data_IF_375499893574
#
_entry.id   IF_375499893574
#
_cell.length_a   1.000
_cell.length_b   1.000
_cell.length_c   1.000
_cell.angle_alpha   90.00
_cell.angle_beta   90.00
_cell.angle_gamma   90.00
#
_symmetry.space_group_name_H-M   'P 1'
#
loop_
_entity.id
_entity.type
_entity.pdbx_description
1 polymer ?
#
# COMPACT_ATOMS: atom_id res chain seq x y z
N UNK A 1 -33.76 -1.85 -23.68
CA UNK A 1 -34.54 -2.02 -22.37
C UNK A 1 -34.60 -3.34 -21.71
N UNK A 2 -34.38 -4.40 -22.02
CA UNK A 2 -33.93 -5.64 -21.29
C UNK A 2 -32.79 -5.19 -19.89
N UNK A 3 -31.58 -4.55 -20.68
CA UNK A 3 -30.61 -4.36 -19.74
C UNK A 3 -30.65 -3.67 -18.43
N UNK A 4 -31.05 -2.17 -19.02
CA UNK A 4 -31.55 -1.00 -18.38
C UNK A 4 -32.40 -1.56 -17.17
N UNK A 5 -33.38 -2.49 -17.62
CA UNK A 5 -34.48 -2.92 -16.59
C UNK A 5 -33.77 -3.68 -15.47
N UNK A 6 -32.70 -4.88 -16.10
CA UNK A 6 -31.64 -5.65 -14.64
C UNK A 6 -30.78 -4.88 -14.27
N UNK A 7 -30.41 -3.69 -15.03
CA UNK A 7 -29.59 -2.89 -14.02
C UNK A 7 -30.64 -2.31 -12.77
N UNK A 8 -31.67 -1.47 -12.95
CA UNK A 8 -32.31 -0.92 -11.87
C UNK A 8 -33.23 -2.00 -10.88
N UNK A 9 -33.38 -3.13 -11.34
CA UNK A 9 -33.30 -4.46 -10.45
C UNK A 9 -32.53 -4.46 -9.37
N UNK A 10 -30.87 -4.83 -9.88
CA UNK A 10 -29.86 -5.39 -9.54
C UNK A 10 -29.76 -3.90 -8.40
N UNK A 11 -29.47 -2.61 -8.54
CA UNK A 11 -29.64 -1.76 -7.55
C UNK A 11 -30.70 -1.87 -6.69
N UNK A 12 -31.85 -2.09 -6.70
CA UNK A 12 -32.58 -1.75 -6.32
C UNK A 12 -32.49 -3.15 -4.83
N UNK A 13 -32.31 -4.45 -5.66
CA UNK A 13 -31.94 -5.91 -4.16
C UNK A 13 -30.57 -4.86 -3.61
N UNK A 14 -29.95 -4.02 -4.29
CA UNK A 14 -28.68 -3.58 -3.30
C UNK A 14 -29.17 -2.64 -2.34
N UNK A 15 -30.09 -1.96 -2.24
CA UNK A 15 -30.29 -1.22 -1.51
C UNK A 15 -31.21 -1.49 -0.54
N UNK A 16 -32.01 -2.20 -1.01
CA UNK A 16 -33.24 -2.83 0.09
C UNK A 16 -32.06 -3.65 0.95
N UNK A 17 -31.20 -4.32 0.65
CA UNK A 17 -30.41 -5.34 1.55
C UNK A 17 -29.61 -4.31 2.40
N UNK A 18 -29.13 -3.29 1.93
CA UNK A 18 -28.42 -2.14 2.65
C UNK A 18 -29.32 -1.36 4.05
N UNK A 19 -30.43 -1.05 3.53
CA UNK A 19 -31.56 -0.81 4.41
C UNK A 19 -32.24 -1.81 5.20
N UNK A 20 -32.09 -2.71 5.24
CA UNK A 20 -32.67 -4.11 5.87
C UNK A 20 -31.47 -4.65 6.56
N UNK A 21 -29.98 -3.98 6.02
CA UNK A 21 -29.27 -5.17 7.17
C UNK A 21 -29.04 -5.34 8.18
N UNK A 22 -29.06 -4.21 9.27
CA UNK A 22 -28.85 -3.85 10.85
C UNK A 22 -30.49 -4.61 11.17
N UNK A 23 -31.04 -4.02 10.47
CA UNK A 23 -32.57 -5.04 11.74
C UNK A 23 -33.03 -6.08 10.88
N UNK A 24 -32.44 -7.24 9.80
CA UNK A 24 -32.92 -8.19 9.40
C UNK A 24 -31.85 -8.63 8.44
N UNK A 25 -30.35 -8.94 9.16
CA UNK A 25 -29.14 -9.43 8.41
C UNK A 25 -29.85 -10.93 7.25
N UNK A 26 -30.75 -11.58 7.97
CA UNK A 26 -30.87 -12.71 6.98
C UNK A 26 -31.50 -12.31 5.75
N UNK A 27 -32.81 -11.66 5.89
CA UNK A 27 -33.28 -11.05 4.10
C UNK A 27 -32.36 -10.21 3.59
N UNK A 28 -31.67 -9.19 4.09
CA UNK A 28 -30.65 -9.19 3.36
C UNK A 28 -29.25 -9.33 2.90
N UNK A 29 -28.98 -10.99 3.57
CA UNK A 29 -28.33 -12.16 2.95
C UNK A 29 -28.84 -12.54 1.76
N UNK A 30 -30.36 -12.86 2.05
CA UNK A 30 -31.25 -13.37 0.81
C UNK A 30 -31.32 -12.42 -0.60
N UNK A 31 -31.34 -11.49 -0.33
CA UNK A 31 -31.67 -10.35 -1.32
C UNK A 31 -29.95 -9.93 -1.92
N UNK A 32 -28.83 -10.14 -1.52
CA UNK A 32 -27.88 -10.18 -2.10
C UNK A 32 -27.10 -11.07 -2.67
N UNK A 33 -27.92 -12.91 -2.23
CA UNK A 33 -27.97 -14.01 -2.96
C UNK A 33 -28.73 -14.04 -4.14
N UNK A 34 -30.09 -13.54 -3.82
CA UNK A 34 -31.39 -13.32 -5.24
C UNK A 34 -30.36 -12.78 -6.37
N UNK A 35 -29.72 -11.67 -6.09
CA UNK A 35 -29.04 -10.20 -7.18
C UNK A 35 -27.65 -11.04 -7.72
N UNK A 36 -26.99 -11.80 -6.78
CA UNK A 36 -26.10 -12.60 -7.64
C UNK A 36 -26.50 -14.14 -8.13
N UNK A 37 -27.10 -14.47 -7.72
CA UNK A 37 -28.33 -15.29 -9.05
C UNK A 37 -28.16 -15.09 -10.31
N UNK A 38 -29.18 -13.57 -9.83
CA UNK A 38 -29.73 -13.02 -11.32
C UNK A 38 -28.51 -12.53 -12.40
N UNK A 39 -27.17 -12.20 -11.57
CA UNK A 39 -26.07 -11.35 -12.15
C UNK A 39 -25.68 -12.73 -13.16
N UNK A 40 -25.57 -13.94 -12.24
CA UNK A 40 -24.62 -15.12 -12.65
C UNK A 40 -25.86 -15.79 -14.08
N UNK A 41 -27.44 -16.19 -13.96
CA UNK A 41 -27.77 -16.22 -14.75
C UNK A 41 -27.90 -15.40 -16.21
N UNK A 42 -27.38 -14.19 -15.78
CA UNK A 42 -27.41 -12.95 -17.25
C UNK A 42 -26.18 -13.04 -18.06
N UNK A 43 -24.66 -13.75 -17.29
CA UNK A 43 -23.98 -13.76 -17.96
C UNK A 43 -22.86 -12.74 -17.46
N UNK A 44 -23.47 -12.02 -16.01
CA UNK A 44 -22.46 -10.50 -15.56
C UNK A 44 -21.39 -11.36 -14.43
N UNK A 45 -20.26 -11.15 -14.56
CA UNK A 45 -19.42 -11.32 -13.68
C UNK A 45 -19.81 -10.35 -12.83
N UNK A 46 -19.33 -10.77 -11.37
CA UNK A 46 -19.32 -10.26 -10.26
C UNK A 46 -18.11 -9.13 -9.98
N UNK A 47 -18.51 -7.63 -9.97
CA UNK A 47 -17.48 -6.92 -9.64
C UNK A 47 -16.29 -7.25 -8.56
N UNK A 48 -14.75 -7.86 -8.32
CA UNK A 48 -14.13 -7.59 -7.34
C UNK A 48 -14.06 -6.98 -5.88
N UNK A 49 -14.51 -5.58 -6.54
CA UNK A 49 -15.50 -4.63 -5.33
C UNK A 49 -16.56 -5.44 -4.91
N UNK A 50 -17.71 -5.87 -4.85
CA UNK A 50 -18.44 -6.51 -4.76
C UNK A 50 -18.20 -8.00 -3.61
N UNK A 51 -17.32 -8.57 -4.58
CA UNK A 51 -16.94 -10.04 -3.61
C UNK A 51 -16.21 -9.58 -2.37
N UNK A 52 -15.78 -8.19 -2.06
CA UNK A 52 -14.58 -7.91 -0.84
C UNK A 52 -16.02 -7.77 0.31
N UNK A 53 -17.37 -7.12 -0.37
CA UNK A 53 -18.42 -6.66 0.62
C UNK A 53 -19.53 -7.86 0.70
N UNK A 54 -19.67 -8.59 0.22
CA UNK A 54 -20.68 -9.64 0.12
C UNK A 54 -20.66 -11.01 -0.58
N UNK A 55 -20.52 -11.87 1.26
CA UNK A 55 -19.98 -13.36 0.59
C UNK A 55 -20.77 -14.12 -0.47
N UNK A 56 -20.32 -14.12 -1.63
CA UNK A 56 -20.73 -15.04 -3.13
C UNK A 56 -21.60 -16.49 -2.85
N UNK A 57 -21.36 -16.65 -1.51
CA UNK A 57 -21.78 -18.35 -0.94
C UNK A 57 -23.09 -17.87 -0.66
N UNK A 58 -23.43 -17.17 0.17
CA UNK A 58 -24.90 -17.15 1.59
C UNK A 58 -25.49 -15.41 1.26
N UNK A 59 -24.85 -14.21 0.65
CA UNK A 59 -24.76 -13.17 0.20
C UNK A 59 -24.92 -12.15 1.73
N UNK A 60 -24.31 -12.64 2.30
CA UNK A 60 -24.10 -11.84 3.87
C UNK A 60 -23.21 -10.80 3.37
N UNK A 61 -23.54 -9.33 3.80
CA UNK A 61 -22.59 -8.01 3.90
C UNK A 61 -21.45 -8.09 4.72
N UNK A 62 -20.42 -8.54 4.44
CA UNK A 62 -19.17 -8.17 5.65
C UNK A 62 -18.65 -6.93 6.03
N UNK A 63 -19.02 -7.08 6.71
CA UNK A 63 -18.78 -5.80 7.62
C UNK A 63 -17.53 -5.69 8.55
N UNK A 64 -16.64 -5.44 8.49
CA UNK A 64 -15.15 -5.62 9.18
C UNK A 64 -15.84 -5.08 10.50
N UNK A 65 -15.14 -6.28 11.29
CA UNK A 65 -15.43 -5.62 12.89
C UNK A 65 -16.62 -6.22 13.36
N UNK A 66 -17.80 -6.66 12.56
CA UNK A 66 -18.94 -7.38 13.00
C UNK A 66 -18.76 -8.76 12.34
N UNK A 67 -18.01 -9.73 12.96
CA UNK A 67 -17.92 -10.94 12.96
C UNK A 67 -17.32 -11.30 11.86
N UNK A 68 -17.04 -10.59 10.92
CA UNK A 68 -16.30 -10.54 9.56
C UNK A 68 -14.56 -10.23 9.59
N UNK A 69 -14.18 -11.72 9.47
CA UNK A 69 -12.35 -11.35 9.49
C UNK A 69 -11.82 -11.28 7.99
N UNK A 70 -10.71 -10.20 8.33
CA UNK A 70 -10.43 -9.88 6.85
C UNK A 70 -8.45 -10.01 7.28
N UNK A 71 -7.84 -10.93 6.72
CA UNK A 71 -6.23 -11.43 6.59
C UNK A 71 -5.27 -10.76 5.37
N UNK A 72 -4.57 -10.52 6.09
CA UNK A 72 -3.60 -9.97 4.87
C UNK A 72 -2.73 -11.13 4.75
N UNK A 73 -2.56 -12.05 3.42
CA UNK A 73 -1.18 -12.82 3.38
C UNK A 73 -0.39 -12.88 2.37
N UNK A 74 0.76 -13.51 2.71
CA UNK A 74 1.70 -13.06 1.57
C UNK A 74 2.18 -14.37 1.79
N UNK A 75 2.15 -15.35 -0.02
CA UNK A 75 2.49 -16.60 -0.53
C UNK A 75 4.68 -15.79 -0.80
N UNK A 76 5.08 -16.29 0.06
CA UNK A 76 6.56 -16.68 0.12
C UNK A 76 6.20 -17.79 -0.88
N UNK A 77 6.99 -17.73 -1.96
CA UNK A 77 7.57 -19.30 -2.69
C UNK A 77 8.77 -19.63 -1.98
N UNK A 78 8.64 -20.87 -1.33
CA UNK A 78 9.80 -21.65 -0.54
C UNK A 78 10.47 -21.83 -1.88
N UNK A 79 11.56 -21.17 -2.41
CA UNK A 79 12.26 -22.13 -3.56
C UNK A 79 13.12 -22.87 -3.04
N UNK A 80 12.84 -24.12 -2.74
CA UNK A 80 13.76 -24.70 -2.52
C UNK A 80 14.71 -25.14 -3.70
N UNK A 81 16.42 -24.79 -3.62
CA UNK A 81 17.13 -25.11 -4.33
C UNK A 81 16.98 -24.93 -5.75
N UNK A 82 17.50 -23.81 -6.02
CA UNK A 82 18.22 -23.19 -7.77
C UNK A 82 19.27 -22.28 -7.23
N UNK A 83 20.11 -22.37 -7.27
CA UNK A 83 21.16 -21.35 -8.03
C UNK A 83 21.02 -20.67 -9.17
N UNK A 84 20.39 -19.74 -9.61
CA UNK A 84 20.30 -18.71 -10.61
C UNK A 84 19.95 -17.24 -10.42
N UNK A 85 20.40 -16.45 -11.04
CA UNK A 85 20.46 -15.14 -10.50
C UNK A 85 18.94 -14.60 -10.24
N UNK A 86 19.35 -13.38 -9.36
CA UNK A 86 17.66 -12.92 -8.38
C UNK A 86 16.78 -12.28 -9.54
N UNK A 87 15.94 -12.53 -10.03
CA UNK A 87 14.61 -12.04 -10.60
C UNK A 87 13.80 -11.70 -9.43
N UNK A 88 13.58 -10.08 -9.19
CA UNK A 88 12.69 -10.07 -7.89
C UNK A 88 11.49 -10.83 -8.09
N UNK A 89 11.18 -11.66 -6.86
CA UNK A 89 9.99 -12.68 -6.97
C UNK A 89 9.22 -11.53 -6.60
N UNK A 90 8.34 -11.24 -7.45
CA UNK A 90 7.16 -10.87 -6.95
C UNK A 90 6.16 -11.44 -5.70
N UNK A 91 6.48 -11.12 -4.25
CA UNK A 91 5.35 -11.41 -3.25
C UNK A 91 3.99 -10.73 -3.83
N UNK A 92 3.62 -12.34 -4.14
CA UNK A 92 1.51 -11.85 -4.08
C UNK A 92 1.44 -11.91 -3.20
N UNK A 93 0.39 -10.65 -2.51
CA UNK A 93 -0.31 -10.58 -1.37
C UNK A 93 -1.58 -10.60 -1.67
N UNK A 94 -2.46 -11.37 -0.60
CA UNK A 94 -3.45 -11.76 -0.96
C UNK A 94 -4.25 -11.19 0.28
N UNK A 95 -5.53 -10.65 0.01
CA UNK A 95 -6.85 -10.03 1.19
C UNK A 95 -7.81 -11.61 1.00
N UNK A 96 -7.76 -11.96 2.72
CA UNK A 96 -8.20 -13.16 2.49
C UNK A 96 -9.49 -12.56 3.75
N UNK A 97 -10.66 -12.83 2.85
CA UNK A 97 -11.99 -12.08 4.10
C UNK A 97 -12.87 -13.41 4.07
N UNK A 98 -12.69 -13.95 5.31
CA UNK A 98 -13.73 -14.48 5.95
C UNK A 98 -15.18 -14.24 6.31
N UNK A 99 -16.18 -14.97 5.61
CA UNK A 99 -17.51 -14.49 6.20
C UNK A 99 -17.91 -14.96 7.79
N UNK A 100 -18.50 -13.50 8.23
CA UNK A 100 -19.38 -13.88 9.63
C UNK A 100 -20.27 -14.98 9.79
N UNK A 101 -20.63 -15.22 9.06
CA UNK A 101 -22.26 -16.06 8.83
C UNK A 101 -21.90 -17.82 8.37
N UNK A 102 -21.49 -17.65 7.06
CA UNK A 102 -21.01 -19.52 6.87
C UNK A 102 -19.38 -19.71 6.67
N UNK A 103 -18.63 -18.67 7.06
CA UNK A 103 -17.30 -19.17 7.19
C UNK A 103 -16.36 -18.91 5.92
N UNK A 104 -16.92 -19.56 4.79
CA UNK A 104 -16.37 -19.39 3.87
C UNK A 104 -15.09 -18.22 3.38
N UNK A 105 -14.36 -18.43 2.69
CA UNK A 105 -13.29 -17.69 2.65
C UNK A 105 -13.04 -17.01 1.46
N UNK A 106 -13.25 -15.58 1.52
CA UNK A 106 -12.72 -14.98 -0.69
C UNK A 106 -11.48 -14.46 -0.06
N UNK A 107 -10.53 -14.87 -1.23
CA UNK A 107 -9.20 -14.58 -1.51
C UNK A 107 -9.34 -13.90 -2.99
N UNK A 108 -8.60 -12.46 -2.11
CA UNK A 108 -8.16 -11.54 -3.40
C UNK A 108 -6.83 -11.18 -3.68
N UNK A 109 -6.66 -11.08 -4.69
CA UNK A 109 -5.29 -11.00 -4.84
C UNK A 109 -4.79 -9.39 -5.08
N UNK A 110 -3.83 -8.81 -4.47
CA UNK A 110 -3.62 -7.57 -4.48
C UNK A 110 -2.53 -6.89 -5.59
N UNK A 111 -2.89 -6.19 -5.93
CA UNK A 111 -1.62 -5.96 -7.15
C UNK A 111 -0.23 -5.20 -6.27
N UNK A 112 0.92 -5.43 -7.01
CA UNK A 112 1.82 -4.94 -5.49
C UNK A 112 1.72 -3.32 -5.44
N UNK A 113 2.32 -2.74 -4.70
CA UNK A 113 2.13 -1.12 -4.55
C UNK A 113 3.19 -0.91 -5.23
N UNK A 114 3.17 -0.08 -6.52
CA UNK A 114 3.80 0.98 -6.99
C UNK A 114 4.44 1.25 -6.21
N UNK A 115 6.32 0.95 -6.71
CA UNK A 115 7.51 1.59 -5.97
C UNK A 115 7.09 3.24 -5.62
N UNK A 116 7.01 3.77 -4.66
CA UNK A 116 7.46 4.80 -4.55
C UNK A 116 8.12 5.46 -5.02
N UNK A 117 8.00 6.81 -5.94
CA UNK A 117 9.03 7.18 -6.71
C UNK A 117 9.29 8.36 -5.31
N UNK A 118 10.90 7.91 -4.89
CA UNK A 118 11.47 9.07 -3.89
C UNK A 118 11.46 10.25 -4.46
N UNK A 119 10.54 11.47 -3.79
CA UNK A 119 10.89 12.34 -4.09
C UNK A 119 12.13 12.59 -3.64
N UNK A 120 13.43 12.61 -5.11
CA UNK A 120 14.33 13.69 -4.42
C UNK A 120 14.16 15.18 -4.50
N UNK A 121 14.23 15.42 -3.24
CA UNK A 121 14.43 16.53 -3.05
C UNK A 121 15.31 17.70 -4.10
N UNK A 122 14.53 18.21 -5.06
CA UNK A 122 15.50 19.05 -6.12
C UNK A 122 15.55 20.40 -5.18
N UNK A 123 16.69 20.54 -5.02
CA UNK A 123 17.81 21.46 -4.25
C UNK A 123 17.22 22.55 -5.51
N UNK A 124 16.37 23.54 -5.47
CA UNK A 124 16.35 24.74 -6.43
C UNK A 124 17.75 25.76 -6.01
N UNK A 125 18.40 25.27 -7.41
CA UNK A 125 19.76 26.14 -7.67
C UNK A 125 19.62 27.56 -8.19
N UNK A 126 19.09 28.32 -7.18
CA UNK A 126 19.06 30.04 -7.48
C UNK A 126 20.05 29.93 -8.73
N UNK A 127 19.75 30.49 -9.64
CA UNK A 127 20.63 31.47 -10.51
C UNK A 127 20.93 32.74 -10.32
N UNK A 128 21.93 32.29 -9.96
CA UNK A 128 23.04 34.18 -10.18
C UNK A 128 24.42 33.27 -10.86
N UNK A 129 24.28 33.95 -11.76
CA UNK A 129 25.33 34.19 -13.01
C UNK A 129 26.88 35.14 -12.00
N UNK A 130 27.89 34.76 -12.04
CA UNK A 130 28.77 35.47 -12.37
C UNK A 130 30.28 34.13 -12.79
N UNK A 131 31.30 34.61 -13.09
CA UNK A 131 32.05 33.75 -14.29
C UNK A 131 33.64 33.48 -13.30
N UNK A 132 33.80 32.08 -13.78
CA UNK A 132 35.37 32.10 -14.10
C UNK A 132 36.18 31.02 -13.16
N UNK A 133 36.66 30.31 -14.47
CA UNK A 133 37.73 29.23 -13.94
C UNK A 133 37.60 28.72 -12.66
N UNK A 134 37.35 27.16 -12.14
CA UNK A 134 39.04 25.79 -12.21
C UNK A 134 38.02 24.99 -11.60
N UNK A 135 38.68 23.77 -12.86
CA UNK A 135 38.85 22.16 -12.62
C UNK A 135 37.39 21.28 -11.95
N UNK A 136 37.30 20.57 -12.94
CA UNK A 136 36.62 19.20 -12.80
C UNK A 136 37.23 18.85 -12.14
N UNK A 137 36.45 18.56 -10.38
CA UNK A 137 36.44 17.26 -9.88
C UNK A 137 35.89 16.32 -9.97
N UNK A 138 35.94 15.45 -10.40
CA UNK A 138 36.10 13.99 -10.37
C UNK A 138 34.92 13.60 -9.04
N UNK A 139 33.91 12.68 -9.64
CA UNK A 139 33.34 12.26 -8.62
C UNK A 139 33.62 10.79 -7.48
N UNK A 140 34.72 10.85 -8.07
CA UNK A 140 35.56 9.74 -6.97
C UNK A 140 36.23 10.56 -6.03
N UNK A 141 36.36 11.60 -5.49
CA UNK A 141 36.92 12.46 -4.64
C UNK A 141 36.31 12.53 -3.16
N UNK A 142 34.84 12.30 -3.33
CA UNK A 142 33.46 12.20 -2.06
C UNK A 142 34.21 10.66 -1.66
N UNK A 143 34.51 10.01 -2.45
CA UNK A 143 34.52 8.12 -2.01
C UNK A 143 35.91 8.17 -1.06
N UNK A 144 37.03 8.46 -1.83
CA UNK A 144 38.37 8.79 -1.01
C UNK A 144 38.30 9.28 0.82
N UNK A 145 37.64 10.46 0.69
CA UNK A 145 37.29 11.12 1.74
C UNK A 145 36.47 10.63 2.75
N UNK A 146 35.27 10.31 2.25
CA UNK A 146 34.43 9.39 3.01
C UNK A 146 35.48 8.34 3.80
N UNK A 147 35.88 7.39 3.09
CA UNK A 147 36.55 6.25 3.83
C UNK A 147 37.57 7.00 4.67
N UNK A 148 38.39 7.87 4.42
CA UNK A 148 39.22 8.14 5.49
C UNK A 148 38.65 9.22 6.80
N UNK A 149 37.81 9.39 6.72
CA UNK A 149 36.36 10.04 7.63
C UNK A 149 35.80 8.96 8.50
N UNK A 150 35.92 7.48 7.96
CA UNK A 150 35.30 6.37 8.52
C UNK A 150 36.62 6.09 9.46
N UNK A 151 37.68 5.87 9.40
CA UNK A 151 38.63 5.62 9.79
C UNK A 151 39.22 6.16 10.49
N UNK A 152 39.04 8.06 10.87
CA UNK A 152 39.69 9.16 11.29
C UNK A 152 38.79 9.21 12.94
N UNK A 153 37.52 8.20 13.14
CA UNK A 153 37.07 7.97 14.63
C UNK A 153 35.83 8.96 15.00
N UNK A 154 35.42 9.62 15.81
CA UNK A 154 34.34 10.69 15.83
C UNK A 154 35.02 11.67 16.20
N UNK A 155 35.83 11.59 17.46
CA UNK A 155 36.44 12.97 17.56
C UNK A 155 37.44 13.26 17.00
N UNK A 156 38.08 13.06 15.62
CA UNK A 156 38.67 13.75 14.48
C UNK A 156 37.50 14.21 13.84
N UNK A 157 36.58 13.72 13.74
CA UNK A 157 35.35 14.55 12.69
C UNK A 157 35.05 15.74 13.58
N UNK A 158 34.96 15.83 14.77
CA UNK A 158 34.43 16.69 15.34
C UNK A 158 35.33 17.97 15.89
N UNK A 159 36.68 17.71 15.63
CA UNK A 159 37.49 18.79 16.15
C UNK A 159 37.99 19.21 14.09
N UNK A 160 37.71 18.85 13.36
CA UNK A 160 37.44 19.36 11.85
C UNK A 160 36.38 20.10 11.74
N UNK A 161 35.07 19.88 12.48
CA UNK A 161 33.83 20.33 12.62
C UNK A 161 33.55 21.90 13.40
N UNK A 162 35.09 21.96 14.16
CA UNK A 162 34.94 23.40 15.04
C UNK A 162 34.53 24.42 13.66
N UNK A 163 33.52 25.29 14.19
CA UNK A 163 33.20 26.40 13.89
C UNK A 163 33.87 27.25 14.15
N UNK A 164 34.71 28.20 13.01
CA UNK A 164 34.97 29.42 13.43
C UNK A 164 33.78 30.22 13.41
N UNK A 165 33.92 31.14 14.87
CA UNK A 165 32.84 31.90 15.16
C UNK A 165 32.05 33.07 14.34
N UNK A 166 30.85 32.50 14.13
CA UNK A 166 30.11 33.45 13.42
C UNK A 166 28.97 32.76 13.68
N UNK A 167 27.60 33.66 14.75
CA UNK A 167 26.55 32.77 15.34
C UNK A 167 25.87 32.17 14.74
N UNK A 168 25.67 30.80 15.40
CA UNK A 168 24.09 30.10 14.84
C UNK A 168 24.19 29.41 15.88
N UNK A 169 22.77 29.39 16.80
CA UNK A 169 22.46 28.59 18.16
C UNK A 169 22.74 27.23 17.89
N UNK A 170 23.70 26.51 19.50
CA UNK A 170 23.67 25.28 19.31
C UNK A 170 23.01 24.74 19.80
N UNK A 171 22.95 23.16 19.38
CA UNK A 171 22.11 22.20 20.30
C UNK A 171 22.36 22.18 21.69
N UNK A 172 23.49 22.84 22.59
CA UNK A 172 24.34 22.33 24.04
C UNK A 172 22.85 23.87 24.19
N UNK A 173 22.27 24.43 24.01
CA UNK A 173 21.44 26.16 24.30
C UNK A 173 20.24 25.57 24.36
N UNK A 174 19.21 24.27 23.77
CA UNK A 174 18.55 23.70 23.86
C UNK A 174 18.26 22.79 25.26
N UNK A 175 19.35 22.09 25.34
CA UNK A 175 20.12 20.96 26.38
C UNK A 175 19.85 21.90 27.66
N UNK A 176 19.99 22.83 27.98
CA UNK A 176 19.67 23.55 29.25
C UNK A 176 18.69 24.10 29.79
N UNK A 177 17.30 22.80 29.90
CA UNK A 177 16.30 23.17 30.52
C UNK A 177 16.06 21.79 31.63
#
# INVERSE_FOLDING_TARGET
MASTELTTRLNFLTDAAHLLHRSAPETSAHLMRHRSNLMSRSGLSQPPLQRQHVCSACGHIMIPGQGTVIKLETIRSRKRGSKKPRAKASETRFKVITCGRCQRCTRIALEPPKPAKAHTKTKAKAKTTDACDTAKKSANASSKKRAKDRKAGLQALLSRHQPSSTGSLTLADFMKK
#
